data_IF_833788419962
#
_entry.id   IF_833788419962
#
_cell.length_a   1.000
_cell.length_b   1.000
_cell.length_c   1.000
_cell.angle_alpha   90.00
_cell.angle_beta   90.00
_cell.angle_gamma   90.00
#
_symmetry.space_group_name_H-M   'P 1'
#
loop_
_entity.id
_entity.type
_entity.pdbx_description
1 polymer ?
#
# COMPACT_ATOMS: atom_id res chain seq x y z
N UNK A 1 7.47 15.43 -22.22
CA UNK A 1 6.11 16.13 -21.49
C UNK A 1 6.11 15.69 -20.19
N UNK A 2 6.20 16.21 -19.06
CA UNK A 2 6.00 15.59 -17.66
C UNK A 2 4.29 15.29 -17.91
N UNK A 3 4.24 13.65 -17.47
CA UNK A 3 2.43 13.28 -17.32
C UNK A 3 2.50 13.27 -15.87
N UNK A 4 1.82 14.49 -14.93
CA UNK A 4 1.71 13.97 -13.86
C UNK A 4 0.55 13.65 -13.94
N UNK A 5 0.82 12.16 -13.36
CA UNK A 5 0.01 11.28 -12.78
C UNK A 5 -1.24 12.19 -11.93
N UNK A 6 -2.29 12.17 -12.17
CA UNK A 6 -3.31 13.10 -11.28
C UNK A 6 -3.03 12.50 -10.22
N UNK A 7 -2.55 13.51 -9.14
CA UNK A 7 -2.54 13.00 -7.58
C UNK A 7 -4.06 12.18 -7.19
N UNK A 8 -3.55 11.19 -7.29
CA UNK A 8 -5.17 10.22 -6.70
C UNK A 8 -5.84 10.67 -5.31
N UNK A 9 -4.54 11.14 -4.50
CA UNK A 9 -5.20 11.77 -3.02
C UNK A 9 -5.91 13.22 -3.57
N UNK A 10 -6.26 13.78 -4.51
CA UNK A 10 -7.54 14.88 -4.73
C UNK A 10 -8.75 14.50 -4.60
N UNK A 11 -8.99 12.97 -5.07
CA UNK A 11 -10.02 12.37 -5.16
C UNK A 11 -10.37 11.30 -4.19
N UNK A 12 -9.44 11.61 -2.90
CA UNK A 12 -10.12 10.95 -1.27
C UNK A 12 -10.24 11.96 -0.48
N UNK A 13 -11.65 11.70 -0.19
CA UNK A 13 -12.62 12.76 0.30
C UNK A 13 -11.92 12.81 2.24
N UNK A 14 -11.29 11.62 3.14
CA UNK A 14 -10.65 10.98 4.11
C UNK A 14 -9.36 11.16 4.36
N UNK A 15 -9.04 11.00 2.76
CA UNK A 15 -7.53 10.55 3.22
C UNK A 15 -6.64 12.15 2.69
N UNK A 16 -5.16 11.85 2.98
CA UNK A 16 -4.27 12.72 2.34
C UNK A 16 -2.73 12.06 2.29
N UNK A 17 -1.90 12.62 1.52
CA UNK A 17 -0.28 12.15 1.25
C UNK A 17 0.25 11.90 2.49
N UNK A 18 -0.03 12.33 3.66
CA UNK A 18 0.65 12.29 4.95
C UNK A 18 0.42 11.00 5.60
N UNK A 19 -1.06 10.58 5.23
CA UNK A 19 -1.38 9.49 5.93
C UNK A 19 -0.95 8.03 5.39
N UNK A 20 -1.28 8.15 3.98
CA UNK A 20 0.14 7.30 3.07
C UNK A 20 1.01 7.25 3.10
N UNK A 21 1.78 8.08 3.69
CA UNK A 21 3.26 8.46 4.03
C UNK A 21 3.46 7.49 5.67
N UNK A 22 2.48 7.74 6.60
CA UNK A 22 2.27 6.86 7.87
C UNK A 22 2.21 5.76 7.53
N UNK A 23 0.69 5.31 7.05
CA UNK A 23 0.47 4.15 6.46
C UNK A 23 2.38 3.14 5.68
N UNK A 24 2.91 3.96 4.98
CA UNK A 24 4.08 3.71 4.00
C UNK A 24 5.00 2.88 5.36
N UNK A 25 5.19 3.72 6.03
CA UNK A 25 6.56 3.77 7.06
C UNK A 25 6.37 2.39 7.88
N UNK A 26 5.09 2.33 8.66
CA UNK A 26 4.20 1.04 9.59
C UNK A 26 4.47 -0.03 8.32
N UNK A 27 4.10 -0.01 6.97
CA UNK A 27 4.46 -1.36 6.17
C UNK A 27 5.99 -1.48 6.04
N UNK A 28 6.37 -0.47 6.21
CA UNK A 28 8.37 -0.96 6.26
C UNK A 28 8.63 -1.95 7.57
N UNK A 29 8.06 -1.16 8.61
CA UNK A 29 8.41 -1.92 9.97
C UNK A 29 8.00 -3.05 9.82
N UNK A 30 6.34 -3.71 9.33
CA UNK A 30 6.07 -5.04 9.07
C UNK A 30 7.12 -5.98 8.00
N UNK A 31 7.40 -5.31 7.00
CA UNK A 31 8.15 -5.60 6.31
C UNK A 31 9.29 -6.17 6.47
N UNK A 32 9.97 -5.61 7.49
CA UNK A 32 10.93 -5.56 7.85
C UNK A 32 11.46 -7.08 9.04
N UNK A 33 10.00 -7.11 9.76
CA UNK A 33 9.90 -7.90 10.83
C UNK A 33 9.78 -9.17 10.51
N UNK A 34 8.95 -9.27 9.32
CA UNK A 34 8.91 -10.77 8.66
C UNK A 34 10.04 -11.06 7.79
N UNK A 35 10.75 -10.24 7.15
CA UNK A 35 11.58 -10.39 6.36
C UNK A 35 11.73 -10.79 5.54
N UNK A 36 10.27 -9.98 4.48
CA UNK A 36 10.28 -10.28 3.03
C UNK A 36 10.76 -9.39 2.24
N UNK A 37 10.96 -10.01 1.10
CA UNK A 37 11.48 -9.77 -0.15
C UNK A 37 10.88 -7.86 -0.54
N UNK A 38 12.35 -7.37 -0.92
CA UNK A 38 11.86 -5.88 -1.10
C UNK A 38 11.04 -5.75 -2.08
N UNK A 39 10.71 -6.84 -3.46
CA UNK A 39 9.42 -6.81 -4.50
C UNK A 39 8.23 -6.93 -3.99
N UNK A 40 8.02 -7.55 -2.21
CA UNK A 40 6.86 -7.53 -2.20
C UNK A 40 6.48 -6.41 -1.29
N UNK A 41 7.55 -5.28 -1.04
CA UNK A 41 6.85 -3.96 -0.53
C UNK A 41 6.58 -2.96 -1.63
N UNK A 42 7.67 -3.28 -2.94
CA UNK A 42 7.17 -2.52 -3.82
C UNK A 42 5.97 -3.26 -4.33
N UNK A 43 5.24 -4.12 -4.43
CA UNK A 43 4.03 -4.53 -5.11
C UNK A 43 3.01 -4.35 -4.22
N UNK A 44 3.12 -4.39 -3.08
CA UNK A 44 2.14 -3.56 -1.63
C UNK A 44 2.04 -2.47 -1.84
N UNK A 45 3.03 -1.45 -2.49
CA UNK A 45 2.84 -0.12 -2.43
C UNK A 45 1.96 0.43 -3.59
N UNK A 46 2.22 -0.16 -4.97
CA UNK A 46 1.99 -0.49 -6.26
C UNK A 46 0.22 -0.60 -6.03
N UNK A 47 0.14 -2.15 -5.17
CA UNK A 47 -1.34 -2.16 -5.03
C UNK A 47 -2.47 -0.76 -4.31
N UNK A 48 -1.62 -0.45 -3.09
CA UNK A 48 -2.91 0.35 -2.12
C UNK A 48 -2.68 1.67 -3.24
N UNK A 49 -1.57 2.50 -4.17
CA UNK A 49 -1.55 3.38 -4.62
C UNK A 49 -2.66 2.83 -6.42
N UNK A 50 -2.83 2.13 -6.34
CA UNK A 50 -3.45 1.69 -7.65
C UNK A 50 -5.29 1.29 -7.15
N UNK A 51 -5.58 1.01 -5.66
CA UNK A 51 -6.40 0.71 -5.14
C UNK A 51 -7.25 2.20 -4.67
N UNK A 52 -6.64 2.66 -4.16
CA UNK A 52 -6.69 4.33 -4.02
C UNK A 52 -6.89 4.75 -5.09
N UNK A 53 -6.59 4.87 -5.86
CA UNK A 53 -6.64 5.41 -7.11
C UNK A 53 -8.53 4.89 -8.12
N UNK A 54 -8.90 4.49 -7.49
CA UNK A 54 -10.26 3.85 -8.30
C UNK A 54 -11.27 3.41 -7.00
N UNK A 55 -10.81 3.74 -5.82
CA UNK A 55 -12.00 3.87 -4.31
C UNK A 55 -11.65 4.71 -3.08
N UNK A 56 -12.87 5.38 -3.29
CA UNK A 56 -12.42 6.26 -2.35
C UNK A 56 -12.56 5.55 -0.59
N UNK A 57 -11.84 5.71 -0.22
CA UNK A 57 -11.44 4.58 1.46
C UNK A 57 -11.74 5.65 2.57
N UNK A 58 -12.25 4.76 3.33
CA UNK A 58 -12.32 5.67 4.98
C UNK A 58 -11.78 5.49 6.04
N UNK A 59 -11.02 6.65 6.67
CA UNK A 59 -9.93 6.92 7.41
C UNK A 59 -9.12 5.21 8.18
N UNK A 60 -10.73 5.16 8.67
CA UNK A 60 -10.67 3.57 9.66
C UNK A 60 -10.05 2.25 8.73
N UNK A 61 -10.22 2.31 7.71
CA UNK A 61 -9.75 1.23 6.65
C UNK A 61 -8.54 1.30 6.06
N UNK A 62 -8.15 2.10 5.99
CA UNK A 62 -7.11 2.42 5.74
C UNK A 62 -5.62 1.17 5.36
N UNK A 63 -5.40 1.06 6.74
CA UNK A 63 -4.31 0.29 7.57
C UNK A 63 -5.32 -1.45 7.44
N UNK A 64 -6.10 -1.71 6.90
CA UNK A 64 -6.99 -2.62 6.48
C UNK A 64 -6.45 -3.11 4.85
N UNK A 65 -6.88 -1.78 4.43
CA UNK A 65 -5.92 -1.66 2.88
C UNK A 65 -4.69 -2.23 2.74
N UNK A 66 -3.82 -1.73 3.47
CA UNK A 66 -2.61 -1.91 3.51
C UNK A 66 -2.04 -3.60 4.34
N UNK A 67 -2.50 -3.83 5.09
CA UNK A 67 -2.21 -5.43 5.09
C UNK A 67 -2.94 -6.33 4.45
N UNK A 68 -3.97 -6.17 3.57
CA UNK A 68 -4.82 -6.67 2.80
C UNK A 68 -3.62 -6.54 1.22
N UNK A 69 -2.87 -5.56 0.99
CA UNK A 69 -2.69 -5.73 -0.35
C UNK A 69 -1.11 -6.21 -0.14
N UNK A 70 -0.43 -5.98 1.34
CA UNK A 70 1.03 -6.66 1.75
C UNK A 70 0.29 -8.06 1.63
N UNK A 71 -0.76 -8.94 2.39
CA UNK A 71 -1.36 -9.95 1.99
C UNK A 71 -1.00 -10.80 0.60
N UNK A 72 -1.89 -10.01 -0.24
CA UNK A 72 -1.65 -10.58 -1.59
C UNK A 72 -0.27 -10.27 -2.31
N UNK A 73 0.34 -9.55 -1.65
CA UNK A 73 2.13 -8.99 -2.58
C UNK A 73 2.86 -10.44 -2.09
N UNK A 74 2.90 -10.84 -1.02
CA UNK A 74 3.19 -12.11 -0.18
C UNK A 74 3.21 -13.36 -1.27
N UNK A 75 1.79 -13.56 -0.96
CA UNK A 75 1.18 -14.72 -2.04
C UNK A 75 1.82 -14.45 -3.53
N UNK A 76 2.35 -13.51 -3.73
CA UNK A 76 2.70 -13.63 -5.84
C UNK A 76 4.29 -13.49 -5.60
N UNK A 77 4.71 -12.47 -4.39
CA UNK A 77 6.06 -13.00 -4.48
C UNK A 77 6.88 -13.77 -3.56
N UNK A 78 6.51 -14.03 -2.38
CA UNK A 78 7.44 -15.31 -1.47
C UNK A 78 7.35 -16.67 -2.19
N UNK A 79 8.23 -17.33 -2.09
CA UNK A 79 7.98 -18.68 -2.13
C UNK A 79 7.40 -19.39 -1.05
N UNK A 80 7.25 -18.74 0.20
CA UNK A 80 6.67 -19.26 1.68
C UNK A 80 6.03 -18.10 2.43
N UNK A 81 4.60 -18.10 1.15
CA UNK A 81 4.31 -16.90 1.90
C UNK A 81 3.98 -16.79 3.39
N UNK A 82 3.74 -15.87 4.57
CA UNK A 82 3.12 -16.18 6.20
C UNK A 82 1.57 -16.24 5.86
N UNK A 83 1.42 -17.36 6.48
CA UNK A 83 -0.25 -17.85 6.53
C UNK A 83 -1.18 -17.17 7.45
#
# INVERSE_FOLDING_TARGET
>A
ASCKIPDYMDAQTELNSKMRAILADWLVEVHLRFELMPETLYLTMHIIDRFLSIRAVPRRDLQLVGVTAMLIACKYEEIWAPE
#
